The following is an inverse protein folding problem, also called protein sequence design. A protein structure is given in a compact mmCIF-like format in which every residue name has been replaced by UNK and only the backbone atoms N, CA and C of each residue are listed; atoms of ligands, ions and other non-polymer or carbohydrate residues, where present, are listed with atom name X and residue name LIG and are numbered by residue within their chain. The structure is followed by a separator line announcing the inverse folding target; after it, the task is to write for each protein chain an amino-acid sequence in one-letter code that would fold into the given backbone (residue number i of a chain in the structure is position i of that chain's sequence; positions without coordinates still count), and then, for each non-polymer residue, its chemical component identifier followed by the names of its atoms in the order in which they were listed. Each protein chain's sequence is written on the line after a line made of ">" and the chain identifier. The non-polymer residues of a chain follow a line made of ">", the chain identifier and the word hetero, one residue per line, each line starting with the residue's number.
data_IF_946613159029
#
_entry.id   IF_946613159029
#
_cell.length_a   1.000
_cell.length_b   1.000
_cell.length_c   1.000
_cell.angle_alpha   90.00
_cell.angle_beta   90.00
_cell.angle_gamma   90.00
#
_symmetry.space_group_name_H-M   'P 1'
#
loop_
_entity.id
_entity.type
_entity.pdbx_description
1 polymer ?
#
# COMPACT_ATOMS: atom_id res chain seq x y z
N UNK A 1 -4.55 6.45 7.97
CA UNK A 1 -5.57 5.72 7.34
C UNK A 1 -6.16 4.72 8.60
N UNK A 2 -7.40 5.20 8.63
CA UNK A 2 -8.70 4.36 9.58
C UNK A 2 -8.63 2.91 9.85
N UNK A 3 -8.25 2.37 10.89
CA UNK A 3 -8.56 0.76 10.95
C UNK A 3 -9.32 0.22 11.89
N UNK A 4 -9.82 -0.71 11.13
CA UNK A 4 -10.95 -1.59 11.53
C UNK A 4 -10.48 -3.23 11.75
N UNK A 5 -10.69 -3.45 12.41
CA UNK A 5 -10.17 -5.08 13.17
C UNK A 5 -11.32 -5.88 12.98
N UNK A 6 -11.21 -6.94 12.57
CA UNK A 6 -11.68 -7.88 12.43
C UNK A 6 -11.21 -9.07 12.87
N UNK A 7 -12.06 -9.61 14.17
CA UNK A 7 -11.43 -10.36 14.41
C UNK A 7 -12.30 -11.65 14.45
N UNK A 8 -11.74 -12.64 13.79
CA UNK A 8 -12.13 -13.81 13.10
C UNK A 8 -11.87 -14.93 13.33
N UNK A 9 -12.64 -16.46 12.95
CA UNK A 9 -12.77 -17.31 13.50
C UNK A 9 -13.28 -17.84 14.66
N UNK A 10 -14.25 -16.79 15.05
CA UNK A 10 -15.15 -16.77 16.45
C UNK A 10 -15.97 -18.22 16.42
N UNK A 11 -16.21 -18.91 15.33
CA UNK A 11 -16.52 -20.08 15.83
C UNK A 11 -16.27 -21.75 15.85
N UNK A 12 -14.98 -21.46 16.24
CA UNK A 12 -14.12 -21.77 16.61
C UNK A 12 -14.01 -21.90 18.52
N UNK A 13 -13.81 -23.30 19.26
CA UNK A 13 -14.38 -23.31 20.38
C UNK A 13 -13.16 -22.93 21.62
N UNK A 14 -11.99 -22.49 20.60
CA UNK A 14 -10.74 -22.03 21.41
C UNK A 14 -10.51 -20.25 21.11
N UNK A 15 -11.82 -19.91 20.51
CA UNK A 15 -11.87 -18.86 19.96
C UNK A 15 -12.23 -17.60 21.57
N UNK A 16 -10.92 -16.37 21.41
CA UNK A 16 -11.02 -15.60 22.80
C UNK A 16 -10.64 -13.96 22.06
N UNK A 17 -12.06 -13.57 22.17
CA UNK A 17 -12.25 -11.64 21.66
C UNK A 17 -11.38 -11.29 22.52
N UNK A 18 -11.92 -11.49 23.45
CA UNK A 18 -10.65 -10.25 24.52
C UNK A 18 -9.69 -10.39 24.41
N UNK A 19 -8.90 -11.30 24.60
CA UNK A 19 -7.56 -11.91 24.39
C UNK A 19 -6.74 -11.17 22.92
N UNK A 20 -7.33 -11.17 21.84
CA UNK A 20 -6.96 -10.28 21.09
C UNK A 20 -7.69 -9.24 20.53
N UNK A 21 -8.25 -8.29 21.70
CA UNK A 21 -8.69 -7.28 21.88
C UNK A 21 -7.29 -7.06 22.92
N UNK A 22 -6.78 -7.46 23.88
CA UNK A 22 -5.97 -6.70 24.96
C UNK A 22 -4.60 -7.37 24.34
N UNK A 23 -3.80 -8.09 23.00
CA UNK A 23 -3.28 -7.87 22.40
C UNK A 23 -3.04 -6.54 21.63
N UNK A 24 -3.86 -6.13 21.05
CA UNK A 24 -3.81 -5.64 19.95
C UNK A 24 -4.02 -4.51 20.64
N UNK A 25 -4.28 -3.89 22.42
CA UNK A 25 -4.23 -2.74 23.00
C UNK A 25 -2.54 -2.32 23.03
N UNK A 26 -1.76 -3.49 23.13
CA UNK A 26 -0.53 -3.21 23.30
C UNK A 26 0.09 -2.31 22.06
N UNK A 27 -0.13 -2.80 21.00
CA UNK A 27 0.00 -1.52 19.59
C UNK A 27 -1.10 -0.47 19.29
N UNK A 28 -1.41 0.06 20.76
CA UNK A 28 -1.81 1.44 20.19
C UNK A 28 -3.58 1.54 19.86
N UNK A 29 -3.96 0.03 19.40
CA UNK A 29 -5.60 -0.58 18.99
C UNK A 29 -5.88 -0.75 19.82
N UNK A 30 -6.80 0.48 20.68
CA UNK A 30 -7.92 -0.07 21.60
C UNK A 30 -9.42 -0.11 21.87
N UNK A 31 -10.03 -0.98 21.89
CA UNK A 31 -11.44 -0.76 21.50
C UNK A 31 -12.42 0.45 22.09
N UNK A 32 -12.85 0.68 21.21
CA UNK A 32 -14.20 1.50 21.64
C UNK A 32 -15.04 1.28 23.25
N UNK A 33 -15.47 0.07 23.48
CA UNK A 33 -15.52 -0.21 24.71
C UNK A 33 -14.52 -0.38 25.90
N UNK A 34 -13.61 -0.12 25.78
CA UNK A 34 -12.53 0.13 26.24
C UNK A 34 -12.32 1.66 26.58
N UNK A 35 -12.83 2.38 25.83
CA UNK A 35 -12.89 4.20 25.77
C UNK A 35 -11.61 4.67 24.50
N UNK A 36 -11.18 3.29 23.67
CA UNK A 36 -10.48 3.68 22.55
C UNK A 36 -11.17 4.12 21.15
N UNK A 37 -10.80 4.35 20.31
CA UNK A 37 -11.44 5.03 19.21
C UNK A 37 -11.22 3.95 17.73
N UNK A 38 -10.60 2.28 18.15
CA UNK A 38 -10.68 1.48 17.62
C UNK A 38 -11.85 0.43 16.95
N UNK A 39 -12.58 0.38 16.14
CA UNK A 39 -14.12 -0.21 15.95
C UNK A 39 -13.36 -2.03 16.09
N UNK A 40 -14.06 -2.79 16.74
CA UNK A 40 -13.73 -4.62 16.43
C UNK A 40 -15.00 -5.50 16.25
N UNK A 41 -14.72 -5.99 14.99
CA UNK A 41 -15.87 -6.50 15.04
C UNK A 41 -15.51 -7.76 14.87
N UNK A 42 -16.26 -8.29 15.68
CA UNK A 42 -15.95 -9.74 15.70
C UNK A 42 -16.69 -11.00 14.62
N UNK A 43 -16.13 -11.52 14.01
CA UNK A 43 -16.79 -11.97 12.96
C UNK A 43 -16.16 -13.98 12.49
N UNK A 44 -16.52 -14.21 12.17
CA UNK A 44 -16.77 -16.04 11.10
C UNK A 44 -16.76 -16.00 9.90
N UNK A 45 -15.73 -15.80 8.87
CA UNK A 45 -15.77 -16.31 7.32
C UNK A 45 -16.46 -17.67 7.35
N UNK A 46 -16.29 -18.61 8.01
CA UNK A 46 -16.44 -19.78 7.46
C UNK A 46 -18.37 -19.87 7.83
N UNK A 47 -18.87 -19.67 8.66
CA UNK A 47 -20.40 -19.38 9.22
C UNK A 47 -21.19 -18.18 8.43
N UNK A 48 -20.21 -16.78 8.01
CA UNK A 48 -20.93 -15.53 7.52
C UNK A 48 -20.99 -14.94 8.83
N UNK A 49 -21.11 -15.48 9.98
CA UNK A 49 -21.56 -14.04 11.32
C UNK A 49 -20.73 -13.19 11.06
N UNK A 50 -20.97 -11.85 11.76
CA UNK A 50 -20.52 -10.73 11.88
C UNK A 50 -19.73 -10.34 10.36
N UNK A 51 -20.30 -10.50 9.22
CA UNK A 51 -19.65 -10.07 7.64
C UNK A 51 -20.40 -8.88 7.86
N UNK A 52 -22.02 -8.64 7.94
CA UNK A 52 -22.80 -7.76 7.60
C UNK A 52 -22.18 -6.59 8.50
N UNK A 53 -22.05 -6.96 9.90
CA UNK A 53 -21.74 -5.70 10.57
C UNK A 53 -20.32 -5.61 10.15
N UNK A 54 -19.58 -5.79 9.91
CA UNK A 54 -17.73 -5.40 9.29
C UNK A 54 -18.58 -4.62 8.41
N UNK A 55 -19.27 -5.01 7.16
CA UNK A 55 -18.96 -4.17 6.04
C UNK A 55 -20.24 -2.94 6.27
N UNK A 56 -21.04 -2.77 7.47
CA UNK A 56 -21.82 -1.62 7.54
C UNK A 56 -21.07 -0.96 8.58
N UNK A 57 -19.68 -1.36 9.31
CA UNK A 57 -19.36 -0.51 10.34
C UNK A 57 -17.65 -0.14 9.19
N UNK A 58 -17.61 -0.44 7.85
CA UNK A 58 -16.58 -0.17 6.55
C UNK A 58 -17.23 1.05 6.51
N UNK A 59 -18.75 1.16 5.85
CA UNK A 59 -19.20 1.86 4.99
C UNK A 59 -19.57 3.41 5.87
N UNK A 60 -20.19 3.34 7.39
CA UNK A 60 -20.32 3.74 8.14
C UNK A 60 -18.85 5.11 8.18
N UNK A 61 -17.35 4.25 8.57
CA UNK A 61 -16.30 4.78 8.77
C UNK A 61 -16.21 5.94 7.59
N UNK A 62 -16.47 5.14 6.20
CA UNK A 62 -16.32 5.99 5.25
C UNK A 62 -17.39 7.15 4.83
N UNK A 63 -18.46 6.91 5.37
CA UNK A 63 -19.57 8.03 5.32
C UNK A 63 -18.96 9.07 6.39
N UNK A 64 -18.56 8.93 7.82
CA UNK A 64 -17.94 10.02 8.46
C UNK A 64 -16.33 10.52 8.14
N UNK A 65 -16.02 9.76 7.47
CA UNK A 65 -14.23 10.84 6.76
C UNK A 65 -14.57 11.07 5.60
N UNK A 66 -16.14 10.85 5.30
CA UNK A 66 -15.91 12.05 3.69
C UNK A 66 -15.14 12.07 2.65
N UNK A 67 -14.39 10.88 2.42
CA UNK A 67 -13.04 10.70 1.64
C UNK A 67 -13.79 11.02 -0.07
N UNK A 68 -12.91 12.12 0.28
CA UNK A 68 -12.89 12.78 -1.48
C UNK A 68 -11.47 12.90 -2.38
N UNK A 69 -11.59 12.74 -3.94
CA UNK A 69 -10.53 12.69 -4.62
C UNK A 69 -11.09 13.36 -5.92
N UNK A 70 -9.76 14.31 -6.58
CA UNK A 70 -10.29 14.98 -7.53
C UNK A 70 -10.13 14.49 -8.73
N UNK A 71 -10.81 13.48 -9.78
CA UNK A 71 -10.52 12.57 -10.80
C UNK A 71 -10.16 13.06 -11.83
N UNK A 72 -10.19 14.62 -12.19
CA UNK A 72 -9.72 15.81 -13.26
C UNK A 72 -8.11 15.75 -13.03
N UNK A 73 -7.69 14.75 -12.46
CA UNK A 73 -6.37 15.16 -13.10
C UNK A 73 -5.27 13.97 -13.05
N UNK A 74 -4.41 14.17 -13.29
CA UNK A 74 -3.26 12.88 -13.90
C UNK A 74 -3.32 11.45 -12.58
N UNK A 75 -3.83 10.56 -13.18
CA UNK A 75 -3.33 9.65 -11.78
C UNK A 75 -2.23 9.31 -11.15
N UNK A 76 -2.10 9.24 -9.80
CA UNK A 76 -1.16 9.06 -8.86
C UNK A 76 -2.04 7.78 -7.42
N UNK A 77 -0.87 7.10 -7.46
CA UNK A 77 -1.55 5.92 -6.68
C UNK A 77 -0.20 4.77 -6.11
N UNK A 78 -0.86 3.88 -5.46
CA UNK A 78 0.07 2.84 -4.96
C UNK A 78 0.24 1.85 -5.52
N UNK A 79 1.00 1.05 -5.92
CA UNK A 79 1.30 -0.02 -6.36
C UNK A 79 1.10 -1.22 -5.15
N UNK A 80 0.15 -1.98 -5.60
CA UNK A 80 0.10 -3.27 -4.63
C UNK A 80 0.66 -4.03 -4.51
N UNK A 81 1.01 -4.47 -5.61
CA UNK A 81 1.50 -6.20 -5.90
C UNK A 81 1.91 -5.99 -7.50
N UNK A 82 3.39 -6.66 -7.91
CA UNK A 82 4.04 -6.99 -9.22
C UNK A 82 4.79 -8.26 -9.44
N UNK A 83 4.50 -8.87 -10.08
CA UNK A 83 5.41 -9.73 -11.07
C UNK A 83 6.11 -9.92 -11.93
N UNK A 84 7.02 -10.66 -12.67
CA UNK A 84 7.42 -10.65 -13.84
C UNK A 84 6.47 -11.87 -14.22
N UNK A 85 5.58 -11.64 -15.43
CA UNK A 85 4.64 -12.71 -15.93
C UNK A 85 5.21 -13.25 -17.09
N UNK A 86 5.49 -14.68 -17.46
CA UNK A 86 6.38 -15.25 -18.46
C UNK A 86 5.94 -15.00 -19.79
N UNK A 87 4.53 -14.26 -20.00
CA UNK A 87 3.78 -13.91 -21.24
C UNK A 87 3.84 -13.07 -21.68
N UNK A 88 2.99 -12.08 -20.41
CA UNK A 88 2.74 -10.65 -20.22
C UNK A 88 3.88 -9.84 -20.26
N UNK A 89 5.39 -9.59 -19.84
CA UNK A 89 6.33 -9.49 -19.38
C UNK A 89 6.47 -8.45 -17.95
N UNK A 90 6.55 -7.67 -17.43
CA UNK A 90 6.56 -6.93 -15.93
C UNK A 90 5.11 -6.36 -16.19
N UNK A 91 3.79 -7.07 -14.77
CA UNK A 91 2.58 -6.88 -14.67
C UNK A 91 2.49 -5.96 -13.41
N UNK A 92 2.01 -5.27 -13.03
CA UNK A 92 1.44 -4.31 -11.91
C UNK A 92 0.46 -3.72 -11.71
N UNK A 93 -0.13 -4.33 -9.99
CA UNK A 93 -1.45 -4.30 -9.71
C UNK A 93 -1.28 -3.16 -9.10
N UNK A 94 -2.04 -1.81 -9.48
CA UNK A 94 -2.17 -0.68 -8.61
C UNK A 94 -3.14 -0.02 -8.32
N UNK A 95 -3.38 0.71 -7.16
CA UNK A 95 -4.67 1.49 -6.78
C UNK A 95 -4.38 2.72 -7.08
N UNK A 96 -5.47 3.22 -7.80
CA UNK A 96 -5.35 4.48 -7.95
C UNK A 96 -6.10 5.45 -7.05
N UNK A 97 -5.13 6.36 -6.76
CA UNK A 97 -6.02 6.73 -5.08
C UNK A 97 -6.29 8.58 -5.51
N UNK A 98 -5.54 8.92 -6.42
CA UNK A 98 -6.06 10.54 -7.00
C UNK A 98 -5.90 10.94 -8.30
N UNK A 99 -7.13 11.60 -9.04
CA UNK A 99 -6.77 11.37 -11.11
C UNK A 99 -7.44 10.12 -11.57
N UNK A 100 -7.29 10.02 -12.20
CA UNK A 100 -7.47 9.13 -13.70
C UNK A 100 -6.56 8.53 -14.56
N UNK A 101 -6.40 7.55 -14.31
CA UNK A 101 -5.18 6.49 -14.87
C UNK A 101 -5.98 5.41 -16.28
N UNK A 102 -5.33 6.16 -17.58
CA UNK A 102 -5.63 5.56 -19.03
C UNK A 102 -4.58 4.78 -19.85
N UNK A 103 -4.91 4.01 -20.54
CA UNK A 103 -4.02 3.10 -21.22
C UNK A 103 -3.74 4.36 -22.11
N UNK A 104 -2.57 4.13 -22.63
CA UNK A 104 -1.40 4.79 -23.44
C UNK A 104 -0.99 6.08 -22.30
N UNK A 105 -1.52 6.57 -21.24
CA UNK A 105 -0.82 7.44 -20.51
C UNK A 105 1.00 6.87 -20.33
N UNK A 106 1.84 7.43 -19.92
CA UNK A 106 3.18 7.07 -19.33
C UNK A 106 3.35 7.00 -17.74
N UNK A 107 3.63 6.40 -17.14
CA UNK A 107 3.86 6.46 -15.55
C UNK A 107 5.52 5.84 -15.11
N UNK A 108 5.79 7.05 -13.82
CA UNK A 108 6.79 6.25 -13.02
C UNK A 108 6.19 5.81 -11.94
N UNK A 109 7.32 4.84 -11.34
CA UNK A 109 6.46 3.68 -10.20
C UNK A 109 7.89 3.03 -9.69
N UNK A 110 8.00 4.03 -8.71
CA UNK A 110 9.71 3.89 -7.93
C UNK A 110 10.72 4.14 -8.62
N UNK A 111 11.54 2.69 -8.78
CA UNK A 111 12.78 2.83 -10.06
C UNK A 111 11.94 2.55 -11.47
N UNK A 112 10.71 2.65 -12.03
CA UNK A 112 10.54 1.96 -12.99
C UNK A 112 9.71 3.14 -13.83
N UNK A 113 9.45 2.80 -15.22
CA UNK A 113 8.80 3.90 -15.71
C UNK A 113 8.16 2.78 -16.93
N UNK A 114 7.51 3.55 -17.99
CA UNK A 114 6.56 2.90 -18.90
C UNK A 114 5.60 3.40 -19.44
N UNK A 115 5.23 2.82 -20.97
CA UNK A 115 3.53 3.73 -21.64
C UNK A 115 2.84 2.13 -20.72
N UNK A 116 1.21 2.44 -20.63
CA UNK A 116 0.43 1.39 -20.08
C UNK A 116 -0.07 1.15 -21.38
N UNK A 117 0.10 -0.29 -21.95
CA UNK A 117 -0.08 -0.90 -23.05
C UNK A 117 -1.90 -1.24 -22.83
N UNK A 118 -2.33 -1.57 -21.49
CA UNK A 118 -3.58 -2.40 -20.91
C UNK A 118 -3.71 -2.45 -20.15
N UNK A 119 -4.85 -1.97 -19.16
CA UNK A 119 -5.36 -1.99 -18.09
C UNK A 119 -6.00 -3.30 -18.15
N UNK A 120 -6.47 -4.02 -16.90
CA UNK A 120 -7.43 -5.00 -16.51
C UNK A 120 -8.30 -4.40 -15.01
N UNK A 121 -9.49 -4.90 -14.87
CA UNK A 121 -10.20 -4.64 -13.83
C UNK A 121 -9.87 -6.45 -12.85
N UNK A 122 -10.77 -6.25 -11.38
CA UNK A 122 -10.55 -7.35 -10.44
C UNK A 122 -11.09 -8.26 -11.09
N UNK A 123 -11.94 -8.30 -12.52
CA UNK A 123 -12.53 -9.21 -13.19
C UNK A 123 -11.80 -9.86 -14.04
N UNK A 124 -10.70 -9.44 -14.37
CA UNK A 124 -9.84 -9.63 -16.03
C UNK A 124 -10.00 -8.94 -17.34
N UNK A 125 -10.82 -8.05 -16.83
CA UNK A 125 -11.29 -7.67 -18.11
C UNK A 125 -11.19 -6.31 -18.61
N UNK A 126 -10.64 -5.60 -19.91
CA UNK A 126 -9.67 -4.84 -20.45
C UNK A 126 -10.96 -3.43 -20.05
N UNK A 127 -10.22 -2.67 -19.09
CA UNK A 127 -10.21 -1.50 -19.19
C UNK A 127 -9.44 -0.44 -19.97
N UNK A 128 -10.13 1.08 -20.18
CA UNK A 128 -9.69 2.38 -20.97
C UNK A 128 -9.34 2.87 -19.93
N UNK A 129 -9.67 2.83 -18.94
CA UNK A 129 -9.28 4.30 -17.88
C UNK A 129 -9.68 4.03 -16.40
N UNK A 130 -9.03 4.46 -15.24
CA UNK A 130 -9.18 4.06 -13.97
C UNK A 130 -9.14 5.18 -12.92
N UNK A 131 -10.33 5.16 -12.26
CA UNK A 131 -11.28 6.13 -11.45
C UNK A 131 -10.34 6.23 -10.19
N UNK A 132 -10.12 7.16 -8.88
CA UNK A 132 -9.88 7.36 -7.36
C UNK A 132 -10.61 6.02 -7.30
N UNK A 133 -10.06 5.07 -6.08
CA UNK A 133 -10.50 4.27 -5.09
C UNK A 133 -10.38 3.03 -6.52
N UNK A 134 -9.73 2.84 -7.73
CA UNK A 134 -9.90 1.90 -8.49
C UNK A 134 -8.51 0.82 -8.41
N UNK A 135 -8.50 -0.21 -8.14
CA UNK A 135 -7.67 -1.09 -8.49
C UNK A 135 -7.26 -2.04 -9.95
N UNK A 136 -6.15 -1.60 -10.95
CA UNK A 136 -6.09 -2.09 -11.45
C UNK A 136 -5.09 -3.07 -12.24
N UNK A 137 -4.92 -4.12 -12.60
CA UNK A 137 -3.63 -4.90 -13.21
C UNK A 137 -3.25 -3.69 -14.74
N UNK A 138 -1.63 -3.29 -14.86
CA UNK A 138 -0.89 -2.38 -15.77
C UNK A 138 -0.17 -3.33 -16.49
N UNK A 139 -0.16 -3.27 -17.88
CA UNK A 139 0.90 -3.96 -18.64
C UNK A 139 2.05 -2.58 -19.31
N UNK A 140 3.17 -2.79 -19.27
CA UNK A 140 3.93 -1.57 -19.97
C UNK A 140 4.84 -1.08 -19.16
N UNK A 141 5.26 -1.09 -18.30
CA UNK A 141 6.85 -1.04 -17.40
C UNK A 141 7.94 -1.64 -18.26
N UNK A 142 8.93 -0.99 -17.86
CA UNK A 142 10.15 -1.64 -18.26
C UNK A 142 10.70 -2.54 -17.16
N UNK A 143 9.84 -2.48 -16.64
CA UNK A 143 10.61 -3.51 -15.03
C UNK A 143 9.68 -4.01 -14.36
N UNK A 144 10.14 -4.63 -12.76
CA UNK A 144 8.82 -4.82 -11.87
C UNK A 144 9.13 -4.05 -10.37
N UNK A 145 8.28 -3.07 -10.03
CA UNK A 145 8.46 -2.19 -9.18
C UNK A 145 7.88 -2.56 -8.15
N UNK A 146 8.47 -2.35 -6.85
CA UNK A 146 7.89 -2.99 -5.66
C UNK A 146 6.53 -2.41 -5.16
N UNK A 147 6.24 -3.48 -4.26
CA UNK A 147 4.94 -3.44 -3.24
C UNK A 147 4.78 -1.84 -3.04
N UNK A 148 4.22 -1.17 -2.53
CA UNK A 148 4.02 -0.03 -1.57
C UNK A 148 4.70 1.33 -2.24
N UNK A 149 5.19 1.01 -3.73
CA UNK A 149 6.02 2.16 -3.84
C UNK A 149 4.53 3.52 -4.69
N UNK A 150 5.05 4.58 -4.83
CA UNK A 150 3.77 5.52 -5.28
C UNK A 150 4.24 5.24 -6.94
N UNK A 151 3.01 5.16 -7.45
CA UNK A 151 3.59 5.36 -9.00
C UNK A 151 2.72 7.17 -9.19
N UNK A 152 2.89 7.54 -10.17
CA UNK A 152 2.89 9.08 -10.93
C UNK A 152 2.37 9.00 -12.52
N UNK A 153 1.34 9.26 -12.84
CA UNK A 153 1.54 9.38 -14.58
C UNK A 153 1.81 10.73 -14.86
N UNK A 154 2.70 10.40 -15.72
CA UNK A 154 3.70 11.96 -16.65
C UNK A 154 3.14 12.64 -17.91
N UNK A 155 3.61 13.30 -18.30
CA UNK A 155 3.18 13.92 -19.79
C UNK A 155 3.60 13.11 -20.26
N UNK A 156 5.21 12.65 -20.46
CA UNK A 156 5.67 12.09 -21.58
C UNK A 156 7.09 10.81 -20.92
N UNK A 157 7.33 10.17 -21.43
CA UNK A 157 8.93 9.25 -21.32
C UNK A 157 9.78 9.86 -20.87
N UNK A 158 10.04 10.93 -21.20
CA UNK A 158 11.37 11.38 -20.18
C UNK A 158 11.17 12.32 -19.06
N UNK A 159 9.98 12.79 -18.92
CA UNK A 159 9.70 12.95 -17.68
C UNK A 159 9.73 11.91 -16.77
N UNK A 160 8.73 10.76 -17.16
CA UNK A 160 9.02 9.32 -16.26
C UNK A 160 10.26 8.72 -16.11
N UNK A 161 11.10 8.76 -16.73
CA UNK A 161 12.67 8.57 -16.40
C UNK A 161 13.12 9.06 -15.24
N UNK A 162 13.47 10.35 -15.30
CA UNK A 162 13.75 11.72 -14.36
C UNK A 162 13.11 11.21 -13.14
N UNK A 163 11.91 10.59 -13.27
CA UNK A 163 11.45 10.84 -11.95
C UNK A 163 11.80 9.33 -11.43
N UNK A 164 11.55 8.31 -11.93
CA UNK A 164 12.57 6.79 -11.87
C UNK A 164 14.24 7.07 -11.63
N UNK A 165 14.67 7.75 -12.40
CA UNK A 165 16.38 7.95 -11.65
C UNK A 165 16.55 8.79 -10.52
N UNK A 166 15.79 10.00 -10.41
CA UNK A 166 15.68 10.75 -8.74
C UNK A 166 15.43 9.50 -7.73
N UNK A 167 14.26 8.52 -8.17
CA UNK A 167 14.14 7.98 -7.14
C UNK A 167 14.94 6.57 -6.88
N UNK A 168 15.94 6.42 -7.72
CA UNK A 168 17.18 5.73 -7.59
C UNK A 168 18.45 6.18 -6.67
N UNK A 169 18.67 7.76 -7.14
CA UNK A 169 19.59 8.50 -6.67
C UNK A 169 19.26 8.85 -4.99
N UNK A 170 18.07 8.95 -5.00
CA UNK A 170 17.40 9.43 -3.97
C UNK A 170 18.00 8.33 -2.30
N UNK A 171 16.91 6.80 -2.98
CA UNK A 171 17.35 5.37 -2.66
C UNK A 171 18.81 5.16 -2.42
N UNK A 172 19.85 5.71 -3.25
CA UNK A 172 21.13 5.42 -3.10
C UNK A 172 22.22 6.40 -1.82
N UNK A 173 21.68 7.51 -1.95
CA UNK A 173 21.97 8.66 -1.02
C UNK A 173 21.06 8.08 0.53
N UNK A 174 20.27 7.77 0.74
CA UNK A 174 19.53 7.27 1.89
C UNK A 174 20.09 5.89 2.61
N UNK A 175 20.70 5.04 1.71
CA UNK A 175 21.69 4.02 1.69
C UNK A 175 22.94 4.40 2.23
N UNK A 176 23.35 5.16 1.64
CA UNK A 176 24.95 5.96 2.20
C UNK A 176 24.85 6.43 3.14
N UNK A 177 23.91 7.19 3.69
CA UNK A 177 23.65 7.90 5.21
C UNK A 177 23.43 7.24 5.95
N UNK A 178 22.71 5.67 5.70
CA UNK A 178 22.46 4.87 7.18
C UNK A 178 23.77 3.82 6.89
N UNK A 179 24.46 3.61 6.00
CA UNK A 179 26.02 2.81 6.19
C UNK A 179 26.64 3.76 7.02
N UNK A 180 26.53 5.36 6.81
CA UNK A 180 28.07 5.53 7.68
C UNK A 180 26.93 6.08 9.04
N UNK A 181 25.93 6.80 9.38
CA UNK A 181 25.43 6.42 10.63
C UNK A 181 25.95 5.06 11.51
N UNK A 182 25.35 3.82 10.88
CA UNK A 182 25.93 2.47 11.34
C UNK A 182 27.15 2.14 11.30
N UNK A 183 28.34 2.56 10.58
CA UNK A 183 29.54 2.59 10.87
C UNK A 183 30.49 3.47 12.23
N UNK A 184 29.69 4.75 12.10
CA UNK A 184 29.90 5.65 13.37
C UNK A 184 29.33 5.18 14.54
N UNK A 185 28.33 4.19 14.97
CA UNK A 185 27.50 3.45 15.72
C UNK A 185 28.86 2.36 16.12
N UNK A 186 28.87 1.64 15.29
CA UNK A 186 29.98 0.69 15.35
C UNK A 186 30.93 0.99 16.07
N UNK A 187 31.82 1.99 15.71
CA UNK A 187 32.90 3.05 15.86
C UNK A 187 32.98 3.22 17.57
N UNK A 188 32.18 3.92 17.96
CA UNK A 188 31.22 4.20 18.73
C UNK A 188 31.23 3.24 19.87
N UNK A 189 30.65 2.11 19.63
CA UNK A 189 30.60 0.83 20.96
C UNK A 189 32.25 0.37 20.56
N UNK A 190 32.75 0.64 19.69
CA UNK A 190 34.09 0.18 19.69
C UNK A 190 34.67 0.63 20.95
N UNK A 191 34.87 2.41 21.16
CA UNK A 191 35.36 3.23 21.42
C UNK A 191 35.12 2.60 23.02
N UNK A 192 33.63 2.52 23.38
CA UNK A 192 33.15 2.51 25.11
C UNK A 192 33.53 0.98 25.32
N UNK A 193 33.64 -0.48 24.39
CA UNK A 193 34.87 -1.92 24.82
C UNK A 193 35.67 -1.21 24.92
N UNK A 194 36.83 -0.74 23.98
CA UNK A 194 38.15 -0.38 24.27
C UNK A 194 38.51 0.53 25.72
N UNK A 195 37.72 1.33 26.58
CA UNK A 195 37.98 1.96 27.38
C UNK A 195 38.68 2.91 27.54
N UNK A 196 38.14 3.87 26.76
CA UNK A 196 39.13 4.96 26.11
C UNK A 196 38.34 6.02 26.09
N UNK A 197 37.20 6.29 27.24
CA UNK A 197 36.12 6.97 27.32
C UNK A 197 36.22 7.13 28.71
#
# INVERSE_FOLDING_TARGET
>A
VEIIVAINKIDKPSANVDKVKQELAEYELIPEDWGGSTIFVPVSAHTKEGIKDLLEMVLLTADVLELKANPNRKGRGLVIEAELDKGKGPVATVLVQKGTLRVGETIAAGACFGKIRAMMDDRGRRVKEAGPSTPVEILGLNDVPNAGEVFVATENEKEARNFAETFISEGKSKLIEDTKAKLSLDDLFSQIQAGNV
#
